data_IF_126596282814
#
_entry.id   IF_126596282814
#
_cell.length_a   1.000
_cell.length_b   1.000
_cell.length_c   1.000
_cell.angle_alpha   90.00
_cell.angle_beta   90.00
_cell.angle_gamma   90.00
#
_symmetry.space_group_name_H-M   'P 1'
#
loop_
_entity.id
_entity.type
_entity.pdbx_description
1 polymer ?
#
# COMPACT_ATOMS: atom_id res chain seq x y z
N UNK A 1 -24.73 51.99 -19.55
CA UNK A 1 -24.61 50.41 -18.49
C UNK A 1 -24.36 50.29 -17.46
N UNK A 2 -24.41 49.26 -16.44
CA UNK A 2 -23.36 49.56 -15.22
C UNK A 2 -23.84 47.44 -15.68
N UNK A 3 -22.13 47.12 -15.20
CA UNK A 3 -21.38 46.50 -15.34
C UNK A 3 -20.82 45.69 -14.19
N UNK A 4 -20.68 44.25 -13.55
CA UNK A 4 -19.50 44.41 -12.35
C UNK A 4 -17.99 44.41 -12.82
N UNK A 5 -17.05 43.96 -12.46
CA UNK A 5 -15.84 44.56 -12.51
C UNK A 5 -15.21 43.21 -13.61
N UNK A 6 -14.83 43.70 -14.93
CA UNK A 6 -14.47 42.27 -15.60
C UNK A 6 -15.95 41.84 -16.70
N UNK A 7 -16.78 43.06 -16.77
CA UNK A 7 -18.29 42.80 -17.01
C UNK A 7 -17.64 43.25 -18.88
N UNK A 8 -18.73 43.31 -19.62
CA UNK A 8 -18.81 43.72 -21.40
C UNK A 8 -20.12 43.62 -21.59
N UNK A 9 -20.25 44.19 -22.74
CA UNK A 9 -21.61 44.41 -23.18
C UNK A 9 -21.58 43.71 -24.60
N UNK A 10 -22.33 43.05 -25.04
CA UNK A 10 -23.28 41.96 -26.05
C UNK A 10 -24.48 42.86 -26.26
N UNK A 11 -24.24 43.10 -27.87
CA UNK A 11 -25.05 43.89 -28.97
C UNK A 11 -26.30 42.33 -29.32
N UNK A 12 -27.42 42.48 -29.69
CA UNK A 12 -28.25 41.47 -29.59
C UNK A 12 -29.10 41.90 -30.73
N UNK A 13 -28.94 41.56 -32.47
CA UNK A 13 -30.22 41.47 -32.90
C UNK A 13 -31.98 40.96 -32.38
N UNK A 14 -32.84 41.23 -33.39
CA UNK A 14 -33.94 40.68 -33.31
C UNK A 14 -34.50 39.70 -33.00
N UNK A 15 -33.41 38.61 -33.80
CA UNK A 15 -33.69 37.50 -33.40
C UNK A 15 -33.11 36.65 -31.68
N UNK A 16 -32.37 37.53 -31.38
CA UNK A 16 -31.34 37.17 -29.92
C UNK A 16 -30.37 36.82 -30.09
N UNK A 17 -29.69 36.88 -31.11
CA UNK A 17 -28.16 36.80 -31.68
C UNK A 17 -27.04 37.21 -31.14
N UNK A 18 -26.23 37.05 -30.72
CA UNK A 18 -25.08 38.37 -30.23
C UNK A 18 -24.08 38.72 -31.77
N UNK A 19 -24.13 39.94 -31.90
CA UNK A 19 -23.82 40.49 -33.65
C UNK A 19 -22.48 41.12 -33.07
N UNK A 20 -22.18 41.24 -31.49
CA UNK A 20 -21.35 42.46 -31.30
C UNK A 20 -20.86 42.65 -29.89
N UNK A 21 -19.54 42.49 -29.61
CA UNK A 21 -19.00 42.39 -27.82
C UNK A 21 -17.79 43.49 -27.72
N UNK A 22 -17.85 44.09 -26.88
CA UNK A 22 -17.38 45.33 -26.56
C UNK A 22 -15.92 44.70 -25.10
N UNK A 23 -14.92 45.24 -25.96
CA UNK A 23 -13.99 44.60 -24.55
C UNK A 23 -14.14 44.90 -23.22
N UNK A 24 -13.64 44.36 -22.19
CA UNK A 24 -14.11 44.19 -20.91
C UNK A 24 -14.13 45.85 -20.59
N UNK A 25 -14.82 46.04 -19.19
CA UNK A 25 -14.98 47.08 -19.19
C UNK A 25 -14.76 47.31 -17.78
N UNK A 26 -14.21 48.28 -16.86
CA UNK A 26 -14.20 48.38 -15.44
C UNK A 26 -15.63 48.39 -14.70
N UNK A 27 -15.72 47.81 -13.45
CA UNK A 27 -16.50 47.56 -12.50
C UNK A 27 -17.34 49.54 -12.05
N UNK A 28 -18.64 49.09 -12.55
CA UNK A 28 -19.27 50.60 -12.31
C UNK A 28 -20.45 50.85 -13.87
N UNK A 29 -21.13 52.13 -13.71
CA UNK A 29 -22.00 53.02 -14.68
C UNK A 29 -20.47 53.28 -15.16
N UNK A 30 -21.11 52.93 -17.29
CA UNK A 30 -19.91 53.73 -18.10
C UNK A 30 -21.31 54.10 -19.18
N UNK A 31 -20.72 55.31 -19.87
CA UNK A 31 -21.84 55.61 -20.51
C UNK A 31 -21.02 55.53 -21.57
N UNK A 32 -21.70 55.50 -23.08
CA UNK A 32 -20.38 55.58 -24.96
C UNK A 32 -19.48 55.01 -24.58
N UNK A 33 -20.53 53.33 -24.59
CA UNK A 33 -19.25 52.21 -24.89
C UNK A 33 -19.47 51.94 -26.14
N UNK A 34 -18.13 51.71 -27.12
CA UNK A 34 -18.13 51.61 -28.66
C UNK A 34 -18.28 50.05 -28.24
N UNK A 35 -18.91 49.68 -29.81
CA UNK A 35 -19.01 47.83 -29.81
C UNK A 35 -19.25 47.57 -31.30
N UNK A 36 -18.15 46.85 -31.58
CA UNK A 36 -18.04 46.82 -33.09
C UNK A 36 -18.89 45.19 -33.07
N UNK A 37 -19.71 45.48 -34.32
CA UNK A 37 -20.51 44.45 -35.14
C UNK A 37 -20.15 43.98 -36.00
N UNK A 38 -20.57 42.69 -36.24
CA UNK A 38 -20.29 41.62 -36.90
C UNK A 38 -18.46 41.41 -36.81
N UNK A 39 -18.05 41.43 -35.97
CA UNK A 39 -16.54 41.04 -35.67
C UNK A 39 -16.57 41.23 -34.19
N UNK A 40 -15.02 40.22 -33.88
CA UNK A 40 -14.80 40.03 -32.42
C UNK A 40 -15.58 39.12 -31.42
N UNK A 41 -16.51 38.90 -31.89
CA UNK A 41 -17.49 37.67 -31.49
C UNK A 41 -16.67 36.39 -31.57
N UNK A 42 -16.12 35.51 -30.37
CA UNK A 42 -15.37 34.47 -30.58
C UNK A 42 -16.41 33.14 -31.19
N UNK A 43 -15.91 32.60 -32.01
CA UNK A 43 -16.85 31.20 -32.65
C UNK A 43 -17.56 31.46 -33.58
N UNK A 44 -17.79 33.00 -34.35
CA UNK A 44 -19.24 33.41 -34.91
C UNK A 44 -18.48 33.65 -36.11
N UNK A 45 -18.96 33.15 -37.39
CA UNK A 45 -18.30 33.61 -38.69
C UNK A 45 -19.08 34.48 -38.93
N UNK A 46 -19.42 36.01 -39.41
CA UNK A 46 -20.53 36.42 -40.08
C UNK A 46 -20.57 37.11 -41.76
N UNK A 47 -21.84 36.27 -42.31
CA UNK A 47 -21.50 37.14 -43.64
C UNK A 47 -21.79 38.06 -44.07
N UNK A 48 -21.77 39.38 -43.27
CA UNK A 48 -22.20 40.22 -43.48
C UNK A 48 -21.05 41.58 -42.46
N UNK A 49 -21.46 42.87 -43.18
CA UNK A 49 -20.07 43.65 -42.66
C UNK A 49 -21.02 44.89 -42.12
N UNK A 50 -22.10 44.92 -42.10
CA UNK A 50 -23.06 46.08 -42.12
C UNK A 50 -24.21 45.70 -42.17
N UNK A 51 -25.15 46.67 -41.52
CA UNK A 51 -26.77 46.74 -40.79
C UNK A 51 -27.61 46.71 -42.05
N UNK A 52 -27.93 45.50 -42.58
CA UNK A 52 -28.97 45.80 -44.03
C UNK A 52 -30.23 46.86 -44.04
N UNK A 53 -30.78 46.36 -42.30
CA UNK A 53 -31.77 47.55 -42.60
C UNK A 53 -31.82 47.88 -41.49
N UNK A 54 -33.22 48.85 -41.04
CA UNK A 54 -33.24 49.73 -39.60
C UNK A 54 -34.09 48.31 -38.53
N UNK A 55 -32.65 47.25 -38.41
CA UNK A 55 -33.50 46.43 -37.26
C UNK A 55 -33.16 46.82 -35.65
N UNK A 56 -33.76 46.57 -34.65
CA UNK A 56 -33.39 46.98 -33.56
C UNK A 56 -32.33 45.73 -32.81
N UNK A 57 -31.99 46.58 -31.90
CA UNK A 57 -30.46 45.82 -31.64
C UNK A 57 -30.42 46.16 -29.96
N UNK A 58 -30.19 45.60 -29.32
CA UNK A 58 -30.41 45.40 -27.84
C UNK A 58 -29.19 44.73 -27.03
N UNK A 59 -28.35 46.14 -26.34
CA UNK A 59 -27.41 46.01 -25.70
C UNK A 59 -27.28 45.58 -24.24
N UNK A 60 -27.26 44.40 -23.84
CA UNK A 60 -26.94 43.63 -22.99
C UNK A 60 -26.01 43.27 -22.21
N UNK A 61 -25.71 44.23 -20.34
CA UNK A 61 -24.49 43.60 -20.15
C UNK A 61 -24.29 42.22 -19.46
N UNK A 62 -23.04 41.48 -19.71
CA UNK A 62 -22.60 40.65 -19.47
C UNK A 62 -21.38 40.27 -18.02
N UNK A 63 -20.77 39.61 -18.11
CA UNK A 63 -19.98 39.38 -17.00
C UNK A 63 -19.06 37.81 -17.60
N UNK A 64 -17.56 37.20 -17.57
CA UNK A 64 -17.44 36.56 -17.65
C UNK A 64 -17.13 35.68 -16.20
N UNK A 65 -18.04 34.41 -16.21
CA UNK A 65 -17.63 33.78 -14.79
C UNK A 65 -16.17 33.30 -14.08
N UNK A 66 -15.52 32.80 -15.48
CA UNK A 66 -14.14 32.47 -15.61
C UNK A 66 -13.31 33.20 -15.24
N UNK A 67 -12.72 33.56 -13.65
CA UNK A 67 -11.65 33.88 -13.57
C UNK A 67 -10.75 32.31 -13.57
N UNK A 68 -9.55 32.55 -14.60
CA UNK A 68 -8.77 31.85 -15.05
C UNK A 68 -7.72 31.63 -13.95
N UNK A 69 -8.16 30.69 -13.15
CA UNK A 69 -7.49 30.39 -12.16
C UNK A 69 -6.24 29.26 -13.05
N UNK A 70 -4.93 30.03 -13.16
CA UNK A 70 -3.95 29.94 -13.58
C UNK A 70 -3.76 28.27 -13.76
N UNK A 71 -3.04 27.54 -14.49
CA UNK A 71 -2.44 26.06 -14.29
C UNK A 71 -1.46 26.40 -13.56
N UNK A 72 -1.33 25.43 -12.26
CA UNK A 72 -0.16 25.85 -11.18
C UNK A 72 0.02 24.02 -11.23
N UNK A 73 0.91 23.39 -10.96
CA UNK A 73 0.88 21.73 -10.67
C UNK A 73 1.13 22.15 -9.03
N UNK A 74 0.59 20.86 -8.12
CA UNK A 74 1.00 20.93 -6.81
C UNK A 74 1.71 19.52 -7.02
N UNK A 75 2.75 20.09 -6.24
CA UNK A 75 3.88 19.19 -5.74
C UNK A 75 3.74 18.17 -4.29
N UNK A 76 3.68 17.14 -4.19
CA UNK A 76 3.25 16.68 -3.05
C UNK A 76 4.98 15.38 -2.78
N UNK A 77 5.15 15.43 -1.32
CA UNK A 77 6.38 14.57 -1.02
C UNK A 77 5.06 13.66 -0.41
N UNK A 78 5.10 12.34 -0.92
CA UNK A 78 4.20 11.03 -0.74
C UNK A 78 4.72 10.36 0.65
N UNK A 79 4.66 9.77 1.30
CA UNK A 79 5.04 9.23 2.78
C UNK A 79 4.91 7.38 1.90
N UNK A 80 6.10 7.42 1.69
CA UNK A 80 6.64 5.70 0.91
C UNK A 80 6.70 4.71 2.29
N UNK A 81 6.81 5.23 3.61
CA UNK A 81 6.88 4.52 4.66
C UNK A 81 6.07 4.85 5.83
N UNK A 82 4.64 3.91 5.52
CA UNK A 82 3.62 4.31 6.16
C UNK A 82 4.10 3.49 7.93
N UNK A 83 3.20 3.95 8.73
CA UNK A 83 3.23 3.25 10.42
C UNK A 83 2.61 1.46 10.34
N UNK A 84 3.04 0.77 11.02
CA UNK A 84 2.57 -0.50 11.00
C UNK A 84 1.39 -0.81 11.31
N UNK A 85 1.27 -0.41 12.39
CA UNK A 85 -0.28 -0.06 13.26
C UNK A 85 -1.50 0.60 12.68
N UNK A 86 -1.36 1.34 11.74
CA UNK A 86 -2.46 2.29 11.35
C UNK A 86 -2.20 2.49 9.70
N UNK A 87 -2.80 3.35 9.20
CA UNK A 87 -3.15 3.86 8.10
C UNK A 87 -2.66 5.47 8.29
N UNK A 88 -1.74 5.83 7.19
CA UNK A 88 -1.80 7.45 7.34
C UNK A 88 -2.08 7.69 5.89
N UNK A 89 -3.31 8.90 5.99
CA UNK A 89 -3.98 9.18 5.39
C UNK A 89 -3.99 11.16 5.03
N UNK A 90 -3.98 11.57 4.02
CA UNK A 90 -4.02 12.85 3.65
C UNK A 90 -4.97 13.23 2.59
N UNK A 91 -5.50 14.56 2.72
CA UNK A 91 -6.57 15.04 2.19
C UNK A 91 -5.73 15.77 0.78
N UNK A 92 -5.95 15.76 -0.56
CA UNK A 92 -5.68 17.23 -1.79
C UNK A 92 -7.19 17.71 -2.04
N UNK A 93 -7.01 18.84 -1.83
CA UNK A 93 -8.68 19.69 -2.07
C UNK A 93 -8.04 20.14 -3.31
N UNK A 94 -8.28 19.58 -4.85
CA UNK A 94 -8.35 20.37 -5.91
C UNK A 94 -9.98 20.95 -6.54
N UNK A 95 -10.83 21.33 -5.49
CA UNK A 95 -12.05 21.25 -6.43
C UNK A 95 -11.98 23.54 -5.96
N UNK A 96 -12.34 24.08 -7.41
CA UNK A 96 -11.87 25.31 -7.02
C UNK A 96 -13.43 26.22 -6.37
N UNK A 97 -14.49 25.60 -6.87
CA UNK A 97 -15.62 26.43 -6.65
C UNK A 97 -16.26 25.70 -5.53
N UNK A 98 -15.71 24.69 -4.50
CA UNK A 98 -15.92 24.32 -3.23
C UNK A 98 -15.69 25.58 -1.73
N UNK A 99 -14.82 26.07 -2.07
CA UNK A 99 -13.86 26.82 -1.19
C UNK A 99 -13.33 26.17 0.06
N UNK A 100 -12.94 26.64 0.95
CA UNK A 100 -12.67 25.16 1.64
C UNK A 100 -13.63 24.74 2.76
N UNK A 101 -12.79 23.08 2.73
CA UNK A 101 -13.25 21.83 3.43
C UNK A 101 -13.43 21.68 4.59
N UNK A 102 -13.76 20.53 5.21
CA UNK A 102 -13.64 20.02 6.72
C UNK A 102 -13.95 18.29 6.22
N UNK A 103 -13.12 17.61 6.77
CA UNK A 103 -13.36 16.18 6.55
C UNK A 103 -13.48 15.63 7.66
N UNK A 104 -15.17 14.84 8.22
CA UNK A 104 -15.10 14.33 9.25
C UNK A 104 -15.71 12.34 9.11
N UNK A 105 -14.96 11.80 10.52
CA UNK A 105 -15.57 10.83 9.63
C UNK A 105 -16.50 10.13 11.11
N UNK A 106 -17.22 9.48 10.89
CA UNK A 106 -18.59 9.01 11.96
C UNK A 106 -19.69 9.24 12.29
N UNK A 107 -21.07 9.28 12.67
CA UNK A 107 -22.06 10.06 12.32
C UNK A 107 -22.39 10.75 13.85
N UNK A 108 -22.53 11.68 13.13
CA UNK A 108 -23.76 13.05 14.34
C UNK A 108 -23.03 13.56 15.16
N UNK A 109 -23.66 13.46 16.74
CA UNK A 109 -22.65 13.48 17.43
C UNK A 109 -20.89 13.15 18.17
N UNK A 110 -20.74 11.73 17.36
CA UNK A 110 -19.61 11.24 17.56
C UNK A 110 -18.53 11.34 16.17
N UNK A 111 -18.72 12.43 15.70
CA UNK A 111 -17.56 12.52 14.58
C UNK A 111 -16.24 13.02 14.69
N UNK A 112 -15.58 12.53 14.44
CA UNK A 112 -14.51 13.11 14.45
C UNK A 112 -13.64 13.69 13.15
N UNK A 113 -12.64 14.99 13.55
CA UNK A 113 -12.45 15.71 12.01
C UNK A 113 -10.89 15.55 11.78
N UNK A 114 -10.56 14.29 10.51
CA UNK A 114 -9.59 14.19 9.97
C UNK A 114 -8.52 15.43 9.74
N UNK A 115 -9.44 16.52 8.99
CA UNK A 115 -8.91 17.47 8.04
C UNK A 115 -9.49 19.13 7.95
N UNK A 116 -9.22 19.76 9.05
CA UNK A 116 -10.07 21.17 9.13
C UNK A 116 -9.26 21.99 8.26
N UNK A 117 -10.66 22.62 7.47
CA UNK A 117 -10.10 23.92 6.73
C UNK A 117 -9.29 23.88 5.65
N UNK A 118 -8.97 22.43 4.66
CA UNK A 118 -8.57 22.14 4.18
C UNK A 118 -8.80 23.27 2.63
N UNK A 119 -7.81 23.98 2.17
CA UNK A 119 -8.09 24.89 1.35
C UNK A 119 -7.16 24.36 -0.48
N UNK A 120 -8.21 24.80 -1.11
CA UNK A 120 -7.82 24.67 -2.71
C UNK A 120 -6.56 24.67 -3.06
N UNK A 121 -5.82 23.64 -3.46
CA UNK A 121 -4.65 23.69 -4.55
C UNK A 121 -3.42 23.29 -3.51
N UNK A 122 -4.20 22.64 -2.32
CA UNK A 122 -3.33 22.52 -1.09
C UNK A 122 -3.53 20.92 -0.74
N UNK A 123 -2.44 20.10 -0.16
CA UNK A 123 -2.50 18.72 0.13
C UNK A 123 -2.81 19.31 2.11
N UNK A 124 -3.08 18.73 2.27
CA UNK A 124 -3.15 18.44 4.39
C UNK A 124 -2.05 17.43 4.73
N UNK A 125 -1.22 17.27 5.85
CA UNK A 125 -0.20 16.93 6.40
C UNK A 125 -0.80 15.03 6.37
N UNK A 126 -0.33 13.97 6.81
CA UNK A 126 -0.87 12.98 6.91
C UNK A 126 -1.18 12.87 8.26
N UNK A 127 -2.53 12.63 8.62
CA UNK A 127 -3.09 11.75 9.77
C UNK A 127 -2.82 10.37 10.01
N UNK A 128 -2.83 10.12 11.30
CA UNK A 128 -3.16 8.34 11.30
C UNK A 128 -4.29 7.43 11.68
N UNK A 129 -4.83 6.64 11.12
CA UNK A 129 -6.31 6.81 11.55
C UNK A 129 -6.37 4.93 11.77
N UNK A 130 -6.71 3.89 12.93
CA UNK A 130 -6.96 2.86 12.44
C UNK A 130 -7.16 2.44 10.74
N UNK A 131 -7.25 1.48 10.72
CA UNK A 131 -7.69 0.37 9.39
C UNK A 131 -9.02 0.38 9.79
N UNK A 132 -9.42 0.39 8.52
CA UNK A 132 -11.30 -0.30 8.33
C UNK A 132 -12.22 0.74 7.09
N UNK A 133 -12.90 0.15 7.46
CA UNK A 133 -13.57 1.08 6.06
C UNK A 133 -14.49 2.32 7.29
N UNK A 134 -14.29 3.45 6.31
CA UNK A 134 -14.90 4.73 6.74
C UNK A 134 -15.67 5.47 5.79
N UNK A 135 -16.74 6.33 6.02
CA UNK A 135 -17.50 7.17 5.45
C UNK A 135 -17.06 8.05 5.74
N UNK A 136 -16.27 8.78 4.86
CA UNK A 136 -15.66 10.16 4.85
C UNK A 136 -16.84 11.64 4.09
N UNK A 137 -17.56 12.01 5.62
CA UNK A 137 -17.80 13.43 5.13
C UNK A 137 -17.50 14.27 4.68
N UNK A 138 -17.28 15.30 3.32
CA UNK A 138 -16.69 16.23 2.99
C UNK A 138 -17.84 17.56 3.42
N UNK A 139 -17.47 18.46 3.99
CA UNK A 139 -18.09 19.24 4.31
C UNK A 139 -18.19 20.77 4.21
N UNK A 140 -18.47 22.00 4.26
CA UNK A 140 -17.80 23.20 3.91
C UNK A 140 -17.80 24.05 5.04
N UNK A 141 -16.59 24.74 5.26
CA UNK A 141 -15.80 24.81 6.12
C UNK A 141 -16.28 25.63 6.83
N UNK A 142 -16.35 25.31 8.55
CA UNK A 142 -16.76 26.58 9.39
C UNK A 142 -15.59 26.52 10.62
N UNK A 143 -16.26 27.72 11.49
CA UNK A 143 -14.63 27.67 12.61
C UNK A 143 -15.52 26.60 13.60
N UNK A 144 -16.18 25.83 13.68
CA UNK A 144 -16.43 24.82 14.16
C UNK A 144 -16.60 23.06 13.34
N UNK A 145 -16.23 23.44 12.43
CA UNK A 145 -16.16 21.74 11.93
C UNK A 145 -17.96 21.50 11.80
N UNK A 146 -19.35 22.13 11.61
CA UNK A 146 -20.19 21.63 11.77
C UNK A 146 -20.87 21.88 10.23
N UNK A 147 -20.07 22.58 9.33
CA UNK A 147 -21.19 22.76 7.81
C UNK A 147 -21.63 21.54 7.57
N UNK A 148 -22.45 22.02 6.41
CA UNK A 148 -23.27 21.06 5.73
C UNK A 148 -22.60 20.41 5.06
N UNK A 149 -23.32 18.62 5.02
CA UNK A 149 -22.06 18.39 3.79
C UNK A 149 -22.34 17.95 2.70
N UNK A 150 -21.25 18.53 1.94
CA UNK A 150 -21.83 19.05 0.51
C UNK A 150 -21.83 17.13 -0.27
N UNK A 151 -20.89 16.06 0.04
CA UNK A 151 -20.74 14.82 -0.30
C UNK A 151 -20.04 13.66 0.37
N UNK A 152 -20.04 12.00 0.64
CA UNK A 152 -20.49 11.32 1.22
C UNK A 152 -19.12 10.04 0.89
N UNK A 153 -18.26 9.93 0.48
CA UNK A 153 -17.65 8.80 0.76
C UNK A 153 -16.91 8.04 1.52
N UNK A 154 -17.37 6.41 0.45
CA UNK A 154 -16.80 5.16 1.10
C UNK A 154 -15.21 4.92 0.71
N UNK A 155 -14.78 4.54 1.90
CA UNK A 155 -13.04 4.64 1.16
C UNK A 155 -12.83 3.37 2.64
N UNK A 156 -11.78 2.47 1.65
CA UNK A 156 -10.95 1.25 2.59
C UNK A 156 -9.49 1.67 2.76
N UNK A 157 -9.09 1.60 4.23
CA UNK A 157 -7.74 2.25 4.67
C UNK A 157 -7.10 0.79 5.16
N UNK A 158 -5.91 0.31 4.92
CA UNK A 158 -5.58 -0.72 5.57
C UNK A 158 -4.38 0.21 6.64
N UNK A 159 -4.06 -1.25 7.44
CA UNK A 159 -2.99 -0.49 8.25
C UNK A 159 -1.58 -0.65 7.36
N UNK A 160 -0.39 -0.06 7.98
CA UNK A 160 1.12 -0.21 6.90
C UNK A 160 1.13 0.20 5.56
N UNK A 161 -0.20 1.44 5.50
CA UNK A 161 -0.55 1.73 4.39
C UNK A 161 -1.14 3.50 4.52
N UNK A 162 0.20 4.07 3.01
CA UNK A 162 -0.67 5.41 3.30
C UNK A 162 -1.37 5.44 2.11
N UNK A 163 -1.81 6.87 2.21
CA UNK A 163 -3.13 7.50 1.01
C UNK A 163 -3.16 8.64 0.87
N UNK A 164 -3.31 9.15 -0.10
CA UNK A 164 -3.60 10.17 -0.75
C UNK A 164 -5.01 10.49 -1.27
N UNK A 165 -6.05 10.86 -0.05
CA UNK A 165 -7.45 11.20 -0.87
C UNK A 165 -7.49 12.72 -1.95
N UNK A 166 -7.61 12.48 -3.25
CA UNK A 166 -7.93 13.62 -3.75
C UNK A 166 -9.22 13.62 -4.26
N UNK A 167 -10.04 15.02 -3.55
CA UNK A 167 -11.35 15.64 -3.85
C UNK A 167 -11.12 16.54 -5.28
N UNK A 168 -11.66 16.15 -6.49
CA UNK A 168 -11.53 16.91 -7.18
C UNK A 168 -12.51 17.15 -8.10
N UNK A 169 -13.41 18.06 -8.68
CA UNK A 169 -14.42 18.30 -9.10
C UNK A 169 -14.22 20.01 -9.58
N UNK A 170 -15.45 20.75 -10.20
CA UNK A 170 -15.81 22.31 -10.66
C UNK A 170 -15.95 23.08 -9.21
N UNK A 171 -17.44 22.23 -8.65
CA UNK A 171 -17.74 22.93 -7.11
C UNK A 171 -18.26 22.28 -6.63
N UNK A 172 -18.88 22.70 -5.36
CA UNK A 172 -19.23 21.92 -4.14
C UNK A 172 -20.29 20.98 -4.59
N UNK A 173 -21.39 21.37 -6.01
CA UNK A 173 -22.70 21.07 -6.52
C UNK A 173 -21.99 19.29 -6.77
N UNK A 174 -20.44 19.40 -7.10
CA UNK A 174 -19.54 18.32 -8.02
C UNK A 174 -18.95 17.99 -7.07
N UNK A 175 -18.50 17.32 -6.47
CA UNK A 175 -17.11 16.38 -5.86
C UNK A 175 -17.09 14.98 -6.23
N UNK A 176 -15.86 15.10 -6.24
CA UNK A 176 -15.79 13.20 -6.32
C UNK A 176 -14.16 12.96 -5.81
N UNK A 177 -13.97 12.06 -5.03
CA UNK A 177 -12.99 11.58 -4.39
C UNK A 177 -12.15 10.59 -5.29
N UNK A 178 -10.70 10.37 -5.57
CA UNK A 178 -9.60 9.88 -6.00
C UNK A 178 -9.03 9.27 -5.14
N UNK A 179 -8.66 8.23 -4.58
CA UNK A 179 -8.08 7.64 -3.36
C UNK A 179 -6.75 6.85 -4.42
N UNK A 180 -5.27 7.18 -3.70
CA UNK A 180 -4.44 6.47 -4.22
C UNK A 180 -3.68 6.07 -2.92
N UNK A 181 -2.87 5.32 -3.43
CA UNK A 181 -1.34 4.72 -2.55
C UNK A 181 -0.55 5.39 -3.07
N UNK A 182 0.21 5.61 -1.63
CA UNK A 182 1.38 6.68 -1.96
C UNK A 182 2.74 5.98 -1.42
N UNK A 183 2.62 4.56 -0.33
CA UNK A 183 3.09 3.54 0.03
C UNK A 183 2.23 2.56 1.16
N UNK A 184 3.04 1.62 1.44
CA UNK A 184 2.41 0.13 1.70
C UNK A 184 4.11 -0.25 2.63
N UNK A 185 4.17 -0.56 3.32
CA UNK A 185 4.73 -1.57 4.37
C UNK A 185 4.59 -3.41 3.73
N UNK A 186 5.46 -3.95 4.13
CA UNK A 186 5.80 -5.44 3.79
C UNK A 186 6.79 -5.59 4.91
N UNK A 187 6.83 -7.06 5.63
CA UNK A 187 7.63 -6.89 7.02
C UNK A 187 8.52 -8.36 5.96
N UNK A 188 9.93 -8.24 6.15
CA UNK A 188 10.76 -9.37 6.13
C UNK A 188 11.20 -9.96 6.80
N UNK A 189 11.59 -11.07 7.50
CA UNK A 189 12.88 -11.87 8.17
C UNK A 189 13.65 -12.71 7.66
N UNK A 190 14.88 -12.58 7.87
CA UNK A 190 15.51 -13.64 7.30
C UNK A 190 16.02 -14.99 8.22
N UNK A 191 15.57 -16.28 7.88
CA UNK A 191 16.43 -17.76 8.44
C UNK A 191 16.93 -17.81 8.18
N UNK A 192 18.56 -17.83 8.66
CA UNK A 192 19.88 -18.56 8.20
C UNK A 192 20.34 -19.83 7.96
N UNK A 193 19.51 -20.72 7.04
CA UNK A 193 19.28 -22.22 7.47
C UNK A 193 20.14 -22.85 6.61
N UNK A 194 21.31 -21.90 6.02
CA UNK A 194 22.49 -23.18 5.27
C UNK A 194 23.72 -23.33 6.53
N UNK A 195 23.74 -24.77 6.39
CA UNK A 195 24.60 -25.44 7.47
C UNK A 195 26.27 -25.19 7.33
N UNK A 196 26.67 -24.65 6.25
CA UNK A 196 28.07 -24.61 6.02
C UNK A 196 28.70 -22.95 5.47
N UNK A 197 27.60 -22.00 5.02
CA UNK A 197 27.28 -20.86 5.12
C UNK A 197 28.37 -19.83 6.14
N UNK A 198 29.17 -18.68 5.70
CA UNK A 198 29.83 -18.00 7.01
C UNK A 198 28.40 -17.20 7.27
N UNK A 199 28.34 -16.14 8.58
CA UNK A 199 27.34 -15.46 8.64
C UNK A 199 27.21 -14.26 7.39
N UNK A 200 25.99 -13.96 7.35
CA UNK A 200 25.79 -12.90 5.76
C UNK A 200 25.28 -11.89 6.13
N UNK A 201 25.56 -10.77 5.27
CA UNK A 201 24.65 -9.79 5.35
C UNK A 201 23.90 -9.67 3.81
N UNK A 202 22.74 -8.82 4.63
CA UNK A 202 21.71 -9.05 3.26
C UNK A 202 20.65 -7.17 2.93
N UNK A 203 20.81 -7.23 2.10
CA UNK A 203 20.51 -6.29 1.44
C UNK A 203 19.64 -5.59 0.22
N UNK A 204 18.67 -4.79 0.97
CA UNK A 204 17.48 -4.84 -0.01
C UNK A 204 17.43 -3.38 -0.99
N UNK A 205 17.67 -3.25 -2.64
CA UNK A 205 18.36 -2.55 -3.49
C UNK A 205 19.11 -1.71 -3.15
N UNK A 206 20.41 -2.54 -2.68
CA UNK A 206 21.90 -2.42 -2.46
C UNK A 206 21.78 -1.57 -0.76
N UNK A 207 20.78 -1.31 -0.15
CA UNK A 207 20.84 -0.47 1.13
C UNK A 207 21.07 -2.07 2.21
N UNK A 208 21.90 -0.92 3.26
CA UNK A 208 22.05 -2.61 4.30
C UNK A 208 20.79 -2.92 4.75
N UNK A 209 20.26 -4.20 4.77
CA UNK A 209 18.86 -4.53 5.77
C UNK A 209 19.43 -4.99 7.11
N UNK A 210 20.24 -6.65 7.04
CA UNK A 210 20.78 -7.01 8.22
C UNK A 210 22.10 -7.33 8.31
N UNK A 211 22.85 -6.94 8.62
CA UNK A 211 24.39 -7.33 8.82
C UNK A 211 24.54 -8.50 9.82
N UNK A 212 25.88 -9.37 9.45
CA UNK A 212 26.56 -10.15 10.66
C UNK A 212 25.30 -11.68 10.51
N UNK A 213 24.32 -11.34 10.45
CA UNK A 213 23.53 -12.95 10.43
C UNK A 213 24.08 -14.45 10.36
N UNK A 214 24.54 -15.07 11.78
CA UNK A 214 25.38 -16.27 11.54
C UNK A 214 24.19 -17.41 10.98
N UNK A 215 24.88 -18.30 10.90
CA UNK A 215 23.73 -19.31 10.65
C UNK A 215 23.20 -20.13 11.53
N UNK A 216 21.87 -20.26 11.65
CA UNK A 216 20.96 -20.93 12.21
C UNK A 216 20.31 -19.34 13.08
N UNK A 217 20.55 -18.75 13.04
CA UNK A 217 20.20 -17.46 13.48
C UNK A 217 18.32 -17.00 12.50
N UNK A 218 17.69 -17.02 13.13
CA UNK A 218 16.46 -16.04 12.92
C UNK A 218 15.43 -15.14 13.53
N UNK A 219 15.82 -14.35 12.59
CA UNK A 219 15.78 -12.43 12.58
C UNK A 219 14.46 -12.16 12.99
N UNK A 220 14.07 -10.87 13.65
CA UNK A 220 13.01 -10.14 14.26
C UNK A 220 12.88 -9.86 12.75
N UNK A 221 11.31 -9.33 12.20
CA UNK A 221 10.97 -8.70 10.92
C UNK A 221 11.23 -7.10 10.90
N UNK A 222 11.40 -7.13 9.79
CA UNK A 222 12.07 -5.70 9.74
C UNK A 222 11.28 -4.97 8.46
N UNK A 223 10.49 -3.97 8.63
CA UNK A 223 10.03 -3.07 7.49
C UNK A 223 10.58 -2.86 6.56
N UNK A 224 10.13 -3.29 5.42
CA UNK A 224 9.96 -2.61 3.61
C UNK A 224 8.98 -2.18 2.99
N UNK A 225 9.25 -2.01 1.66
CA UNK A 225 8.06 -1.50 0.64
C UNK A 225 7.61 -2.68 -0.11
N UNK A 226 6.19 -2.98 -0.39
CA UNK A 226 5.65 -4.29 -0.90
C UNK A 226 6.16 -4.15 -2.63
N UNK A 227 6.94 -3.85 -2.61
CA UNK A 227 7.41 -3.41 -4.64
C UNK A 227 8.30 -4.62 -5.05
N UNK A 228 8.99 -4.80 -6.58
CA UNK A 228 9.73 -5.45 -6.99
C UNK A 228 11.18 -4.78 -6.26
N UNK A 229 12.27 -5.60 -5.27
CA UNK A 229 12.68 -5.14 -4.26
C UNK A 229 13.92 -6.21 -4.88
N UNK A 230 15.20 -5.72 -5.01
CA UNK A 230 16.47 -6.58 -5.34
C UNK A 230 17.20 -6.96 -3.80
N UNK A 231 16.63 -8.40 -3.25
CA UNK A 231 17.61 -8.85 -2.48
C UNK A 231 18.32 -9.44 -2.81
N UNK A 232 19.38 -8.81 -2.31
CA UNK A 232 20.89 -9.62 -2.38
C UNK A 232 21.45 -9.98 -0.96
N UNK A 233 22.38 -11.34 -0.84
CA UNK A 233 22.87 -11.85 0.47
C UNK A 233 24.04 -11.96 -0.03
N UNK A 234 25.04 -11.57 0.28
CA UNK A 234 26.43 -11.84 0.82
C UNK A 234 27.53 -12.21 1.91
N UNK A 235 28.32 -12.95 2.08
CA UNK A 235 29.38 -13.14 3.14
C UNK A 235 29.68 -12.03 3.92
N UNK A 236 28.89 -11.86 5.11
CA UNK A 236 29.31 -10.76 5.89
C UNK A 236 30.94 -10.30 5.78
N UNK A 237 30.85 -8.65 5.80
CA UNK A 237 32.32 -8.03 5.90
C UNK A 237 32.71 -8.19 4.03
N UNK A 238 32.05 -8.65 3.25
CA UNK A 238 32.68 -9.00 2.05
C UNK A 238 31.63 -9.07 0.77
N UNK A 239 31.06 -8.21 0.43
CA UNK A 239 29.79 -7.52 -0.50
C UNK A 239 30.47 -8.10 -2.05
N UNK A 240 31.86 -8.19 -2.27
CA UNK A 240 32.47 -9.07 -3.77
C UNK A 240 31.63 -10.64 -3.91
N UNK A 241 31.49 -11.17 -2.46
CA UNK A 241 31.05 -12.85 -2.28
C UNK A 241 29.59 -12.70 -2.23
N UNK A 242 28.77 -12.60 -3.50
CA UNK A 242 27.51 -12.33 -3.52
C UNK A 242 26.87 -14.15 -3.99
N UNK A 243 25.67 -14.39 -2.64
CA UNK A 243 25.44 -16.07 -2.40
C UNK A 243 23.98 -15.76 -2.93
N UNK A 244 23.33 -14.72 -3.40
CA UNK A 244 22.00 -14.53 -3.69
C UNK A 244 22.15 -13.32 -4.35
N UNK A 245 21.43 -13.01 -5.47
CA UNK A 245 20.88 -11.55 -5.76
C UNK A 245 19.93 -11.87 -6.84
N UNK A 246 18.71 -11.53 -6.48
CA UNK A 246 17.41 -12.21 -7.61
C UNK A 246 16.51 -10.47 -7.27
N UNK A 247 15.34 -10.03 -7.55
CA UNK A 247 14.01 -9.61 -7.52
C UNK A 247 13.37 -9.91 -7.51
N UNK A 248 12.46 -9.73 -6.13
CA UNK A 248 11.51 -10.61 -5.07
C UNK A 248 10.35 -9.13 -5.85
N UNK A 249 9.54 -9.82 -6.34
CA UNK A 249 8.04 -8.78 -6.25
C UNK A 249 7.15 -8.73 -4.76
N UNK A 250 7.76 -8.86 -3.92
CA UNK A 250 6.86 -8.33 -2.78
C UNK A 250 5.57 -7.69 -2.87
N UNK A 251 4.92 -8.31 -1.72
CA UNK A 251 3.15 -7.73 -2.09
C UNK A 251 2.96 -7.63 -0.27
N UNK A 252 2.06 -6.87 0.30
CA UNK A 252 1.60 -6.54 1.66
C UNK A 252 1.45 -7.48 2.40
N UNK A 253 2.35 -7.13 3.39
CA UNK A 253 2.32 -8.59 4.28
C UNK A 253 3.74 -9.19 5.25
N UNK A 254 3.80 -10.51 5.40
CA UNK A 254 5.14 -10.71 5.71
C UNK A 254 5.81 -12.04 5.41
N UNK A 255 7.32 -11.69 4.97
CA UNK A 255 7.92 -13.05 4.35
C UNK A 255 8.74 -13.10 5.50
N UNK A 256 9.13 -14.71 5.13
CA UNK A 256 10.59 -15.52 5.47
C UNK A 256 11.42 -15.50 4.32
N UNK A 257 12.71 -14.78 4.31
CA UNK A 257 13.48 -15.57 3.17
C UNK A 257 14.65 -16.20 4.27
N UNK A 258 14.22 -17.89 3.89
CA UNK A 258 15.00 -18.48 4.44
C UNK A 258 16.47 -19.22 3.52
N UNK A 259 17.38 -18.74 4.02
CA UNK A 259 18.88 -18.70 3.00
C UNK A 259 18.79 -20.57 3.58
N UNK A 260 18.78 -21.11 2.27
CA UNK A 260 19.16 -23.02 2.32
C UNK A 260 20.25 -23.33 1.80
N UNK A 261 20.42 -24.54 1.46
CA UNK A 261 21.40 -25.50 0.81
C UNK A 261 22.97 -25.08 1.51
N UNK A 262 24.06 -25.20 0.42
CA UNK A 262 25.55 -24.81 0.91
C UNK A 262 26.44 -24.26 -0.09
N UNK A 263 27.12 -23.25 0.86
CA UNK A 263 28.08 -22.59 0.39
C UNK A 263 28.95 -22.85 -0.27
N UNK A 264 29.73 -24.36 0.04
CA UNK A 264 30.93 -24.79 -0.15
C UNK A 264 30.83 -24.82 -2.03
N UNK A 265 31.93 -25.19 -2.40
CA UNK A 265 32.20 -25.34 -3.87
C UNK A 265 31.69 -26.83 -4.18
N UNK A 266 31.21 -27.43 -5.06
CA UNK A 266 30.90 -28.73 -5.34
C UNK A 266 29.94 -29.27 -4.22
N UNK A 267 29.04 -28.66 -3.58
CA UNK A 267 27.68 -29.44 -3.04
C UNK A 267 26.70 -29.68 -3.77
N UNK A 268 26.37 -30.89 -3.26
CA UNK A 268 25.30 -31.43 -4.12
C UNK A 268 23.80 -30.23 -4.20
N UNK A 269 23.58 -29.34 -2.82
CA UNK A 269 22.87 -28.48 -2.76
C UNK A 269 23.11 -27.17 -2.74
N UNK A 270 23.06 -26.55 -3.98
CA UNK A 270 23.37 -25.11 -3.88
C UNK A 270 22.79 -24.01 -2.74
N UNK A 271 23.35 -23.32 -2.31
CA UNK A 271 22.65 -22.00 -1.58
C UNK A 271 21.45 -21.46 -2.66
N UNK A 272 20.18 -21.80 -2.05
CA UNK A 272 19.32 -21.44 -2.52
C UNK A 272 18.50 -20.72 -1.10
N UNK A 273 18.78 -19.12 -1.27
CA UNK A 273 17.02 -18.74 -0.53
C UNK A 273 15.72 -19.18 -0.81
N UNK A 274 14.83 -19.53 -0.27
CA UNK A 274 13.16 -19.51 -0.10
C UNK A 274 12.85 -18.65 0.28
N UNK A 275 11.86 -17.78 -0.70
CA UNK A 275 10.86 -17.01 0.09
C UNK A 275 9.46 -17.47 0.27
N UNK A 276 9.02 -17.23 1.63
CA UNK A 276 7.79 -17.73 2.31
C UNK A 276 7.32 -16.58 2.41
N UNK A 277 5.41 -16.93 1.96
CA UNK A 277 4.73 -15.64 2.65
C UNK A 277 4.54 -16.60 3.76
N UNK A 278 4.15 -15.62 5.34
CA UNK A 278 3.90 -15.85 6.15
C UNK A 278 2.39 -15.18 5.74
N UNK A 279 1.39 -16.85 5.78
CA UNK A 279 -0.12 -15.84 5.84
C UNK A 279 -0.83 -17.04 6.41
N UNK A 280 -0.36 -17.43 7.65
CA UNK A 280 -0.88 -18.53 8.52
C UNK A 280 -2.03 -17.86 9.00
N UNK A 281 -3.40 -18.10 8.77
CA UNK A 281 -4.30 -17.73 9.56
C UNK A 281 -4.23 -17.99 10.82
N UNK A 282 -4.56 -17.02 12.16
CA UNK A 282 -4.30 -16.95 13.34
C UNK A 282 -5.84 -17.52 13.97
N UNK A 283 -5.20 -19.59 14.50
CA UNK A 283 -6.58 -20.17 14.91
C UNK A 283 -7.29 -19.48 16.23
N UNK A 284 -8.31 -20.01 17.02
CA UNK A 284 -8.72 -20.19 17.93
C UNK A 284 -7.83 -20.55 19.19
N UNK A 285 -8.19 -19.78 20.43
CA UNK A 285 -7.00 -19.92 21.62
C UNK A 285 -7.02 -21.46 21.85
N UNK A 286 -7.50 -22.00 21.61
CA UNK A 286 -7.16 -23.96 21.98
C UNK A 286 -6.16 -24.60 20.91
N UNK A 287 -6.24 -24.02 19.72
CA UNK A 287 -5.75 -24.62 18.69
C UNK A 287 -4.40 -23.38 18.40
N UNK A 288 -3.32 -24.37 17.58
CA UNK A 288 -2.12 -23.30 16.90
C UNK A 288 -2.05 -23.96 15.55
N UNK A 289 -1.47 -22.93 14.58
CA UNK A 289 -1.50 -23.25 13.17
C UNK A 289 0.18 -23.18 13.06
N UNK A 290 0.62 -24.37 12.25
CA UNK A 290 2.24 -24.47 12.35
C UNK A 290 2.50 -24.99 10.70
N UNK A 291 3.61 -24.59 10.31
CA UNK A 291 4.34 -25.02 8.99
C UNK A 291 5.14 -25.46 9.06
N UNK A 292 5.98 -26.49 8.39
CA UNK A 292 7.15 -27.25 8.11
C UNK A 292 7.80 -26.52 6.87
N UNK A 293 9.14 -26.27 7.50
CA UNK A 293 10.14 -25.92 5.94
C UNK A 293 10.89 -26.79 6.40
N UNK A 294 11.28 -27.80 5.02
CA UNK A 294 12.38 -28.17 4.74
C UNK A 294 14.03 -27.90 4.57
N UNK A 295 14.61 -27.46 5.62
CA UNK A 295 16.35 -26.63 5.08
C UNK A 295 16.89 -27.29 5.25
N UNK A 296 17.28 -28.50 5.60
CA UNK A 296 17.84 -29.45 5.82
C UNK A 296 18.67 -29.78 4.45
N UNK A 297 20.14 -29.82 4.04
CA UNK A 297 21.10 -30.30 2.72
C UNK A 297 21.19 -31.77 2.90
N UNK A 298 20.78 -32.50 2.48
CA UNK A 298 21.15 -33.98 2.17
C UNK A 298 20.01 -34.81 2.67
N UNK A 299 18.69 -34.46 2.79
CA UNK A 299 17.57 -35.10 2.35
C UNK A 299 16.85 -34.62 1.26
N UNK A 300 16.19 -35.55 0.86
CA UNK A 300 15.31 -35.26 -0.15
C UNK A 300 13.90 -34.77 0.25
N UNK A 301 13.21 -35.57 1.38
CA UNK A 301 12.31 -34.96 2.23
C UNK A 301 12.08 -35.88 3.50
N UNK A 302 11.80 -35.68 4.11
CA UNK A 302 11.19 -35.55 5.32
C UNK A 302 10.02 -35.78 5.93
N UNK A 303 9.25 -37.08 6.65
CA UNK A 303 8.22 -36.99 7.71
C UNK A 303 8.05 -36.39 9.17
N UNK A 304 7.51 -35.84 9.30
CA UNK A 304 7.32 -35.24 10.99
C UNK A 304 6.10 -36.22 11.83
N UNK A 305 6.46 -36.76 12.70
CA UNK A 305 5.57 -38.18 13.65
C UNK A 305 5.01 -37.54 15.00
N UNK A 306 3.91 -37.78 15.55
CA UNK A 306 4.30 -37.59 16.99
C UNK A 306 3.27 -38.81 17.69
N UNK A 307 3.95 -39.81 18.30
CA UNK A 307 3.62 -40.74 19.35
C UNK A 307 2.66 -40.55 20.50
N UNK A 308 1.23 -40.30 20.38
CA UNK A 308 0.31 -40.83 21.22
C UNK A 308 -0.45 -41.93 21.13
N UNK A 309 -0.14 -41.91 22.74
CA UNK A 309 -2.00 -43.13 22.99
C UNK A 309 -1.11 -44.63 22.27
N UNK A 310 0.24 -44.99 21.96
CA UNK A 310 0.62 -46.40 21.59
C UNK A 310 -0.31 -45.85 20.04
N UNK A 311 -0.34 -44.77 19.53
CA UNK A 311 -0.29 -44.75 17.98
C UNK A 311 0.17 -43.86 17.45
N UNK A 312 0.93 -43.71 16.87
CA UNK A 312 1.89 -42.92 15.82
C UNK A 312 0.98 -41.76 14.56
N UNK A 313 0.70 -40.61 14.72
CA UNK A 313 0.03 -39.81 14.05
C UNK A 313 0.91 -39.17 13.41
N UNK A 314 0.98 -38.80 12.09
CA UNK A 314 1.38 -37.82 11.10
C UNK A 314 0.91 -36.25 10.38
N UNK A 315 2.01 -35.49 11.33
CA UNK A 315 1.68 -34.29 11.17
C UNK A 315 1.55 -33.38 9.48
N UNK A 316 3.44 -34.34 9.34
CA UNK A 316 3.98 -33.67 7.98
C UNK A 316 4.26 -34.69 7.13
N UNK A 317 3.88 -35.37 5.62
CA UNK A 317 4.46 -36.10 4.71
C UNK A 317 5.16 -35.63 3.64
N UNK A 318 6.07 -36.32 3.32
CA UNK A 318 7.43 -35.95 2.28
C UNK A 318 7.56 -34.41 1.82
N UNK A 319 7.39 -33.60 3.12
CA UNK A 319 8.17 -32.30 3.16
C UNK A 319 9.34 -32.16 2.20
N UNK A 320 9.40 -31.45 0.73
CA UNK A 320 10.71 -31.70 -0.02
C UNK A 320 11.58 -30.66 0.66
N UNK A 321 13.04 -31.02 0.51
CA UNK A 321 14.44 -29.80 0.74
C UNK A 321 13.38 -28.46 -0.07
N UNK A 322 13.82 -27.44 0.88
CA UNK A 322 13.60 -25.77 -0.15
C UNK A 322 12.41 -25.75 -0.28
N UNK A 323 11.03 -26.52 0.54
CA UNK A 323 10.08 -26.30 0.52
C UNK A 323 9.62 -25.65 1.91
N UNK A 324 8.09 -25.36 1.87
CA UNK A 324 6.81 -25.39 3.08
C UNK A 324 5.79 -26.12 2.94
N UNK A 325 5.41 -26.64 3.91
CA UNK A 325 4.38 -27.23 4.07
C UNK A 325 3.21 -26.13 4.19
N UNK A 326 1.62 -27.13 4.05
CA UNK A 326 0.73 -26.12 4.36
C UNK A 326 1.05 -25.81 5.81
N UNK A 327 0.00 -25.15 6.51
CA UNK A 327 -0.14 -24.54 7.91
C UNK A 327 -1.37 -25.58 8.44
N UNK A 328 -0.88 -26.80 9.48
CA UNK A 328 -1.75 -27.79 9.76
C UNK A 328 -2.34 -26.82 11.03
N UNK A 329 -3.20 -26.81 11.88
CA UNK A 329 -3.66 -26.65 12.90
C UNK A 329 -3.70 -27.86 13.47
N UNK A 330 -3.05 -27.77 15.18
CA UNK A 330 -3.17 -28.67 16.08
C UNK A 330 -3.72 -27.83 17.16
N UNK A 331 -4.08 -28.72 18.21
CA UNK A 331 -4.35 -28.39 19.86
C UNK A 331 -3.46 -27.59 20.46
N UNK A 332 -3.49 -26.51 21.40
CA UNK A 332 -2.21 -26.17 22.05
C UNK A 332 -1.49 -26.87 23.08
N UNK A 333 -0.41 -26.83 23.21
CA UNK A 333 0.78 -27.82 24.27
C UNK A 333 1.87 -28.26 23.47
N UNK A 334 1.97 -29.01 24.40
CA UNK A 334 3.42 -29.68 24.41
C UNK A 334 3.77 -30.74 23.20
N UNK A 335 5.07 -31.47 22.79
CA UNK A 335 4.59 -32.15 21.45
C UNK A 335 6.40 -32.84 21.36
N UNK A 336 6.07 -33.83 21.46
CA UNK A 336 7.75 -34.79 21.07
C UNK A 336 7.52 -35.22 19.50
N UNK A 337 7.91 -34.24 18.79
CA UNK A 337 8.07 -34.12 17.22
C UNK A 337 8.94 -35.64 16.88
N UNK A 338 8.71 -36.27 15.98
CA UNK A 338 10.02 -37.25 15.60
C UNK A 338 10.09 -36.63 14.58
N UNK A 339 11.02 -36.30 13.72
CA UNK A 339 11.58 -35.74 12.43
C UNK A 339 12.21 -37.36 12.00
N UNK A 340 11.41 -37.65 10.77
CA UNK A 340 12.12 -39.09 10.30
C UNK A 340 12.86 -39.11 8.68
N UNK A 341 13.43 -39.91 8.59
CA UNK A 341 13.48 -40.13 6.92
C UNK A 341 12.18 -40.66 5.90
N UNK A 342 12.05 -39.97 5.12
CA UNK A 342 11.01 -40.15 4.57
C UNK A 342 10.53 -41.58 3.83
N UNK A 343 9.39 -41.94 4.27
CA UNK A 343 8.66 -43.73 3.50
C UNK A 343 8.07 -43.35 3.15
N UNK A 344 7.44 -44.38 2.26
CA UNK A 344 5.62 -44.46 1.97
C UNK A 344 4.86 -45.08 3.24
N UNK A 345 5.24 -44.99 4.02
CA UNK A 345 4.44 -45.60 5.35
C UNK A 345 4.77 -44.92 6.43
N UNK A 346 5.56 -43.47 6.52
CA UNK A 346 5.81 -42.47 7.43
C UNK A 346 6.42 -43.29 8.47
N UNK A 347 7.14 -44.60 8.07
CA UNK A 347 7.91 -45.76 9.47
C UNK A 347 9.12 -45.48 8.88
N UNK A 348 10.01 -44.22 8.62
CA UNK A 348 11.72 -43.99 8.22
C UNK A 348 12.17 -44.10 9.60
N UNK A 349 13.74 -44.30 9.57
CA UNK A 349 14.65 -44.06 10.74
C UNK A 349 14.29 -42.57 11.28
N UNK A 350 13.83 -42.53 12.39
CA UNK A 350 13.83 -41.45 13.51
C UNK A 350 15.40 -40.72 13.18
N UNK A 351 15.50 -39.05 12.92
CA UNK A 351 16.65 -38.60 12.54
C UNK A 351 16.72 -38.01 14.03
N UNK A 352 15.78 -37.29 14.08
CA UNK A 352 15.97 -36.48 15.35
C UNK A 352 14.45 -36.69 16.35
N UNK A 353 14.41 -36.54 17.58
CA UNK A 353 13.33 -36.09 18.28
C UNK A 353 13.46 -34.63 18.96
N UNK A 354 12.27 -34.04 19.04
CA UNK A 354 12.23 -32.74 19.92
C UNK A 354 11.22 -32.04 20.08
N UNK A 355 10.94 -31.99 21.57
CA UNK A 355 10.08 -31.69 22.46
C UNK A 355 9.80 -30.04 21.99
N UNK A 356 8.60 -29.60 22.04
CA UNK A 356 7.99 -28.18 21.53
C UNK A 356 6.95 -27.84 22.15
N UNK A 357 6.74 -26.49 22.45
CA UNK A 357 5.52 -25.76 23.21
C UNK A 357 4.68 -24.63 21.55
N UNK A 358 3.92 -25.29 21.58
CA UNK A 358 2.79 -24.03 20.72
C UNK A 358 1.59 -23.79 21.51
N UNK A 359 1.80 -22.08 21.44
CA UNK A 359 0.52 -21.63 22.04
C UNK A 359 -0.44 -21.44 21.38
N UNK A 360 -1.61 -21.26 22.13
CA UNK A 360 -2.99 -21.24 21.59
C UNK A 360 -3.51 -19.91 20.79
N UNK A 361 -4.06 -19.68 19.86
CA UNK A 361 -4.64 -18.66 18.65
C UNK A 361 -2.52 -17.58 18.09
N UNK A 362 -1.87 -18.95 18.51
CA UNK A 362 -0.69 -18.23 17.57
C UNK A 362 -0.20 -19.27 15.89
N UNK A 363 0.20 -18.67 15.33
CA UNK A 363 1.04 -19.02 14.07
C UNK A 363 2.44 -19.13 14.16
N UNK A 364 3.01 -20.33 13.28
CA UNK A 364 4.17 -20.91 13.99
C UNK A 364 5.14 -20.95 12.63
N UNK A 365 6.01 -20.56 12.29
CA UNK A 365 7.11 -21.81 11.20
C UNK A 365 7.85 -22.22 11.96
N UNK A 366 8.30 -24.11 11.70
CA UNK A 366 9.20 -24.90 11.74
C UNK A 366 10.78 -25.14 10.96
N UNK A 367 11.44 -24.81 11.39
CA UNK A 367 12.73 -25.37 9.92
C UNK A 367 12.98 -26.19 10.50
N UNK A 368 13.05 -27.23 9.66
CA UNK A 368 14.37 -29.12 9.92
C UNK A 368 15.34 -28.28 8.96
N UNK A 369 16.70 -27.95 9.79
CA UNK A 369 17.42 -27.54 9.35
C UNK A 369 18.67 -28.60 9.84
N UNK A 370 20.00 -28.16 9.31
CA UNK A 370 21.41 -28.66 9.54
C UNK A 370 21.77 -30.13 9.38
N UNK A 371 22.54 -30.97 9.32
CA UNK A 371 22.83 -32.29 8.43
C UNK A 371 22.98 -33.51 8.90
N UNK A 372 22.49 -34.62 9.04
CA UNK A 372 22.22 -36.05 9.11
C UNK A 372 23.41 -36.63 8.97
N UNK A 373 24.38 -36.22 9.75
CA UNK A 373 26.15 -37.03 9.83
C UNK A 373 25.84 -38.31 10.95
N UNK A 374 27.40 -38.29 11.33
CA UNK A 374 27.56 -38.93 12.44
C UNK A 374 27.56 -38.31 13.56
N UNK A 375 28.21 -36.85 13.09
CA UNK A 375 27.81 -35.77 14.55
C UNK A 375 26.64 -35.16 14.36
N UNK A 376 25.69 -35.42 13.52
CA UNK A 376 24.73 -35.20 13.16
C UNK A 376 24.28 -33.60 13.81
N UNK A 377 24.20 -32.76 13.24
CA UNK A 377 23.79 -31.43 13.60
C UNK A 377 22.67 -30.98 12.99
N UNK A 378 21.58 -32.29 13.11
CA UNK A 378 20.42 -31.78 12.07
C UNK A 378 18.99 -31.67 13.35
N UNK A 379 18.86 -30.42 13.31
CA UNK A 379 18.00 -29.58 14.23
C UNK A 379 16.04 -29.50 13.68
N UNK A 380 15.36 -29.15 14.23
CA UNK A 380 13.88 -28.50 14.24
C UNK A 380 13.84 -27.28 15.38
N UNK A 381 13.75 -26.15 14.63
CA UNK A 381 13.56 -24.93 15.52
C UNK A 381 12.35 -24.32 14.85
N UNK A 382 11.20 -23.79 15.89
CA UNK A 382 10.32 -23.56 15.71
C UNK A 382 9.94 -21.72 16.14
N UNK A 383 9.59 -21.64 15.16
CA UNK A 383 9.31 -19.22 15.73
C UNK A 383 8.33 -19.23 15.46
N UNK A 384 7.79 -18.25 15.99
CA UNK A 384 6.23 -17.66 16.30
C UNK A 384 6.07 -16.75 15.26
N UNK A 385 5.15 -16.82 14.23
CA UNK A 385 4.74 -15.58 12.75
C UNK A 385 3.92 -14.43 13.38
N UNK A 386 4.28 -13.18 12.77
CA UNK A 386 4.09 -12.05 13.89
C UNK A 386 2.30 -12.05 13.77
#
# INVERSE_FOLDING_TARGET
>A
MTVPDGGFVAIHNESGAVIGVSDSLEAGTTENVEVPLFEGVEGTEFNQSELENDSALVAMPHYDRNESLGFAPLILQDRTQPPANAAAVRLVHAVPGAGPVDVTVGEGNNSTVLFDNATFRNGTQYTQVPGGEYTLDVRAATANNTGEVIESFEVDVSNGTSYTATAYGESAESISLQQEVDGQITDVRVAHLSPDAPAVDVYVDDEPFLTDVSSGTITDYGDTTPTEQRVTITEADNESAVLFNQTLALQPGEYTIAATGETTPGARTAFTPVVLQDNGTAPDENTSAVQLVHAAPGLSTVDVTIEQNNSTTVLYDNVSFANASQYLQVPAGEYDLQIRAATAGNDGEIITTTGVEVEGGETYTAFATGYVTPENTFELVVEEDD
#
